data_IF_503333833793
#
_entry.id   IF_503333833793
#
_cell.length_a   1.000
_cell.length_b   1.000
_cell.length_c   1.000
_cell.angle_alpha   90.00
_cell.angle_beta   90.00
_cell.angle_gamma   90.00
#
_symmetry.space_group_name_H-M   'P 1'
#
loop_
_entity.id
_entity.type
_entity.pdbx_description
1 polymer ?
#
# COMPACT_ATOMS: atom_id res chain seq x y z
N UNK A 1 -31.43 -21.89 1.03
CA UNK A 1 -31.05 -22.93 0.69
C UNK A 1 -29.58 -23.83 0.47
N UNK A 2 -28.96 -24.99 0.31
CA UNK A 2 -27.67 -25.06 0.24
C UNK A 2 -27.26 -24.72 -0.60
N UNK A 3 -28.17 -24.27 -1.90
CA UNK A 3 -27.20 -23.28 -3.20
C UNK A 3 -26.91 -22.26 -2.53
N UNK A 4 -27.77 -21.08 -1.65
CA UNK A 4 -27.06 -19.74 -1.37
C UNK A 4 -26.46 -19.82 -0.38
N UNK A 5 -25.70 -21.01 0.21
CA UNK A 5 -25.19 -21.04 1.30
C UNK A 5 -23.04 -21.15 0.34
N UNK A 6 -23.71 -22.14 -0.66
CA UNK A 6 -22.94 -22.26 -1.58
C UNK A 6 -21.82 -21.44 -2.24
N UNK A 7 -23.33 -20.23 -2.77
CA UNK A 7 -22.82 -19.39 -3.62
C UNK A 7 -22.14 -18.19 -2.64
N UNK A 8 -23.03 -17.70 -1.62
CA UNK A 8 -21.77 -16.73 -0.53
C UNK A 8 -20.51 -17.31 -0.19
N UNK A 9 -20.02 -18.61 -0.09
CA UNK A 9 -18.90 -18.80 0.02
C UNK A 9 -18.37 -19.25 -0.74
N UNK A 10 -18.56 -19.00 -1.96
CA UNK A 10 -17.99 -18.71 -3.27
C UNK A 10 -17.49 -16.93 -3.50
N UNK A 11 -18.57 -16.72 -3.42
CA UNK A 11 -18.45 -14.95 -3.30
C UNK A 11 -17.67 -14.87 -2.00
N UNK A 12 -18.09 -14.71 -1.30
CA UNK A 12 -16.90 -14.71 0.49
C UNK A 12 -15.34 -14.76 -0.49
N UNK A 13 -14.89 -15.84 -0.51
CA UNK A 13 -13.62 -15.60 -1.30
C UNK A 13 -12.95 -15.18 -2.57
N UNK A 14 -13.96 -14.96 -3.37
CA UNK A 14 -13.48 -13.92 -4.14
C UNK A 14 -13.54 -12.37 -3.93
N UNK A 15 -14.16 -12.25 -2.81
CA UNK A 15 -14.08 -10.55 -2.30
C UNK A 15 -12.76 -10.42 -1.61
N UNK A 16 -12.05 -11.55 -1.78
CA UNK A 16 -10.55 -11.37 -0.85
C UNK A 16 -9.36 -11.10 -1.88
N UNK A 17 -10.15 -11.78 -3.33
CA UNK A 17 -9.51 -11.16 -4.35
C UNK A 17 -9.18 -9.83 -5.04
N UNK A 18 -10.68 -9.16 -4.73
CA UNK A 18 -10.74 -7.60 -5.39
C UNK A 18 -10.14 -6.82 -4.29
N UNK A 19 -10.25 -7.17 -3.03
CA UNK A 19 -9.76 -6.67 -1.97
C UNK A 19 -8.24 -5.92 -2.38
N UNK A 20 -7.24 -7.39 -2.69
CA UNK A 20 -5.82 -6.86 -3.04
C UNK A 20 -5.92 -6.10 -4.34
N UNK A 21 -6.61 -6.42 -5.62
CA UNK A 21 -6.64 -5.41 -6.63
C UNK A 21 -6.91 -4.45 -6.36
N UNK A 22 -8.03 -3.86 -5.46
CA UNK A 22 -8.21 -2.42 -5.09
C UNK A 22 -7.15 -1.72 -3.97
N UNK A 23 -6.67 -2.37 -3.54
CA UNK A 23 -5.34 -2.04 -2.71
C UNK A 23 -4.29 -1.36 -3.62
N UNK A 24 -3.52 -2.29 -4.55
CA UNK A 24 -2.79 -2.66 -5.31
C UNK A 24 -3.23 -1.45 -6.33
N UNK A 25 -4.33 -0.76 -6.66
CA UNK A 25 -4.62 -0.45 -7.08
C UNK A 25 -4.40 0.86 -6.78
N UNK A 26 -5.37 1.25 -5.85
CA UNK A 26 -4.96 2.64 -5.21
C UNK A 26 -3.24 3.20 -4.68
N UNK A 27 -2.64 1.96 -4.80
CA UNK A 27 -1.17 2.60 -4.35
C UNK A 27 -0.77 3.33 -5.49
N UNK A 28 -0.68 2.35 -6.74
CA UNK A 28 -0.47 3.40 -8.07
C UNK A 28 -1.36 4.49 -8.32
N UNK A 29 -2.22 4.61 -7.65
CA UNK A 29 -3.10 6.12 -8.28
C UNK A 29 -2.72 7.17 -7.10
N UNK A 30 -2.49 6.83 -5.73
CA UNK A 30 -1.90 7.60 -5.01
C UNK A 30 -0.28 8.06 -5.33
N UNK A 31 0.40 7.03 -6.09
CA UNK A 31 1.73 7.68 -6.43
C UNK A 31 2.15 8.22 -7.99
N UNK A 32 0.60 8.49 -8.71
CA UNK A 32 1.03 9.38 -9.50
C UNK A 32 0.17 10.58 -10.11
N UNK A 33 -0.97 10.48 -8.80
CA UNK A 33 -1.40 11.63 -8.84
C UNK A 33 -1.22 13.06 -7.74
N UNK A 34 -0.98 14.18 -8.42
CA UNK A 34 0.17 15.27 -7.73
C UNK A 34 -1.01 15.69 -6.37
N UNK A 35 -2.48 14.86 -6.04
CA UNK A 35 -3.08 15.54 -4.87
C UNK A 35 -2.86 13.78 -4.01
N UNK A 36 -1.81 13.26 -4.49
CA UNK A 36 -1.88 11.59 -3.91
C UNK A 36 -3.31 11.43 -3.32
N UNK A 37 -2.88 10.94 -2.06
CA UNK A 37 -4.13 10.32 -1.49
C UNK A 37 -5.61 10.97 -1.17
N UNK A 38 -5.33 12.24 -1.26
CA UNK A 38 -6.50 13.22 -1.25
C UNK A 38 -7.64 13.53 -2.56
N UNK A 39 -6.88 12.58 -3.80
CA UNK A 39 -7.50 13.31 -5.25
C UNK A 39 -8.47 12.30 -5.31
N UNK A 40 -9.54 12.43 -5.75
CA UNK A 40 -10.85 12.15 -6.14
C UNK A 40 -10.98 10.87 -6.36
N UNK A 41 -9.64 9.90 -7.37
CA UNK A 41 -9.89 8.57 -7.70
C UNK A 41 -9.27 7.76 -6.94
N UNK A 42 -8.55 8.40 -5.76
CA UNK A 42 -7.88 8.26 -4.22
C UNK A 42 -8.91 7.46 -3.32
N UNK A 43 -10.05 8.82 -3.14
CA UNK A 43 -11.18 8.53 -2.59
C UNK A 43 -11.89 7.42 -2.97
N UNK A 44 -12.65 7.30 -3.84
CA UNK A 44 -13.41 6.60 -4.35
C UNK A 44 -12.83 5.04 -4.21
N UNK A 45 -11.39 4.89 -4.37
CA UNK A 45 -10.87 3.51 -4.19
C UNK A 45 -10.28 3.16 -2.47
N UNK A 46 -10.66 4.29 -1.76
CA UNK A 46 -10.56 4.10 -0.61
C UNK A 46 -12.18 3.23 -0.12
N UNK A 47 -13.51 4.07 -0.39
CA UNK A 47 -14.71 3.70 -0.43
C UNK A 47 -15.08 1.61 -1.06
N UNK A 48 -13.97 1.88 -2.29
CA UNK A 48 -14.40 0.73 -2.64
C UNK A 48 -14.00 -0.30 -1.60
N UNK A 49 -12.79 -0.27 -0.90
CA UNK A 49 -11.61 -0.74 -0.79
C UNK A 49 -12.65 -1.16 0.80
N UNK A 50 -13.09 -0.45 1.75
CA UNK A 50 -14.51 -0.32 2.54
C UNK A 50 -15.57 -1.17 2.29
N UNK A 51 -15.74 -1.00 1.25
CA UNK A 51 -17.07 -1.81 0.96
C UNK A 51 -16.60 -3.54 0.93
N UNK A 52 -15.60 -3.33 0.03
CA UNK A 52 -14.89 -4.58 -0.42
C UNK A 52 -14.16 -5.96 0.77
N UNK A 53 -14.15 -5.35 1.89
CA UNK A 53 -13.58 -5.56 2.84
C UNK A 53 -15.10 -6.27 4.30
N UNK A 54 -16.04 -5.81 3.79
CA UNK A 54 -17.54 -5.64 4.68
C UNK A 54 -17.78 -6.66 3.69
N UNK A 55 -17.77 -6.94 2.39
CA UNK A 55 -19.19 -7.83 1.77
C UNK A 55 -18.92 -9.10 2.52
N UNK A 56 -18.40 -9.97 3.07
CA UNK A 56 -18.58 -10.99 3.56
C UNK A 56 -19.62 -10.91 4.60
N UNK A 57 -19.59 -9.69 5.25
CA UNK A 57 -20.25 -9.50 6.31
C UNK A 57 -21.93 -9.23 5.77
N UNK A 58 -21.98 -8.39 5.13
CA UNK A 58 -23.58 -7.29 4.31
C UNK A 58 -23.75 -8.12 3.07
N UNK A 59 -23.29 -8.82 2.58
CA UNK A 59 -23.68 -9.84 1.56
C UNK A 59 -23.42 -8.58 0.25
N UNK A 60 -23.10 -7.48 0.18
CA UNK A 60 -22.92 -6.82 -0.84
C UNK A 60 -21.62 -7.35 -1.49
N UNK A 61 -21.44 -7.56 -2.69
CA UNK A 61 -19.96 -8.25 -3.00
C UNK A 61 -19.64 -6.58 -4.02
N UNK A 62 -18.60 -6.55 -4.29
CA UNK A 62 -17.46 -5.01 -5.27
C UNK A 62 -17.63 -6.06 -6.37
N UNK A 63 -18.25 -5.31 -7.57
CA UNK A 63 -18.21 -5.95 -8.68
C UNK A 63 -16.79 -5.48 -9.42
N UNK A 64 -16.07 -6.47 -10.30
CA UNK A 64 -15.24 -6.20 -11.01
C UNK A 64 -15.19 -4.69 -11.83
N UNK A 65 -15.84 -4.76 -12.32
CA UNK A 65 -16.84 -3.42 -13.45
C UNK A 65 -16.21 -1.74 -12.59
N UNK A 66 -16.31 -1.70 -11.23
CA UNK A 66 -16.66 -0.64 -10.85
C UNK A 66 -14.90 -0.16 -10.45
N UNK A 67 -13.85 -1.55 -10.72
CA UNK A 67 -12.48 -0.93 -10.27
C UNK A 67 -11.82 -0.95 -11.90
N UNK A 68 -12.28 -1.84 -12.63
CA UNK A 68 -11.33 -1.60 -14.32
C UNK A 68 -11.01 -0.09 -14.56
N UNK A 69 -12.31 0.91 -14.63
CA UNK A 69 -11.57 2.28 -15.01
C UNK A 69 -10.49 2.45 -14.06
N UNK A 70 -9.98 2.78 -13.21
CA UNK A 70 -9.08 2.77 -12.49
C UNK A 70 -7.79 1.94 -12.92
N UNK A 71 -8.18 0.61 -13.52
CA UNK A 71 -7.00 0.16 -13.97
C UNK A 71 -6.14 0.33 -15.21
N UNK A 72 -7.04 0.65 -15.99
CA UNK A 72 -7.02 0.81 -17.49
C UNK A 72 -6.33 2.20 -17.59
N UNK A 73 -6.68 3.13 -16.64
CA UNK A 73 -6.38 4.68 -16.68
C UNK A 73 -4.38 4.53 -15.80
N UNK A 74 -4.65 4.21 -14.93
CA UNK A 74 -3.34 4.29 -14.05
C UNK A 74 -2.67 3.03 -14.04
N UNK A 75 -2.78 1.64 -14.41
CA UNK A 75 -1.96 0.35 -13.80
C UNK A 75 -1.11 -0.28 -15.32
N UNK A 76 -0.87 0.72 -15.96
CA UNK A 76 -0.32 -0.11 -16.77
C UNK A 76 1.21 0.09 -17.02
N UNK A 77 1.69 0.43 -15.44
CA UNK A 77 2.85 0.42 -15.15
C UNK A 77 2.94 0.81 -13.55
N UNK A 78 4.18 0.05 -12.45
CA UNK A 78 4.11 0.10 -11.52
C UNK A 78 5.46 0.61 -10.56
N UNK A 79 4.92 0.86 -9.85
CA UNK A 79 6.09 1.83 -9.35
C UNK A 79 7.02 0.70 -8.46
N UNK A 80 8.46 0.64 -8.53
CA UNK A 80 9.35 -0.40 -8.25
C UNK A 80 9.23 -1.07 -7.04
N UNK A 81 8.57 -0.01 -5.60
CA UNK A 81 8.67 -1.02 -4.47
C UNK A 81 7.79 -2.15 -4.78
N UNK A 82 6.73 -2.17 -5.69
CA UNK A 82 5.70 -3.01 -5.46
C UNK A 82 6.49 -4.51 -6.39
N UNK A 83 7.38 -4.64 -6.80
CA UNK A 83 8.13 -5.34 -7.20
C UNK A 83 7.23 -6.18 -7.92
N UNK A 84 6.32 -6.17 -9.02
CA UNK A 84 5.56 -6.44 -9.63
C UNK A 84 6.26 -7.00 -11.14
N UNK A 85 6.61 -8.90 -10.71
CA UNK A 85 7.58 -9.49 -11.60
C UNK A 85 6.82 -9.68 -12.86
N UNK A 86 7.38 -9.30 -14.34
CA UNK A 86 7.13 -9.57 -15.45
C UNK A 86 6.30 -8.30 -16.41
N UNK A 87 5.68 -7.57 -15.07
CA UNK A 87 5.34 -5.92 -15.30
C UNK A 87 6.12 -4.73 -15.86
N UNK A 88 5.86 -4.09 -16.63
CA UNK A 88 6.45 -2.77 -16.78
C UNK A 88 6.75 -1.96 -15.67
N UNK A 89 7.57 -1.30 -15.16
CA UNK A 89 7.96 -0.61 -13.78
C UNK A 89 8.64 0.68 -14.09
N UNK A 90 8.11 1.82 -12.84
CA UNK A 90 8.48 3.22 -13.12
C UNK A 90 9.21 3.36 -11.64
N UNK A 91 10.13 4.28 -11.68
CA UNK A 91 10.87 4.90 -10.58
C UNK A 91 10.05 5.62 -10.12
N UNK A 92 9.25 5.70 -9.08
CA UNK A 92 8.31 6.94 -8.09
C UNK A 92 9.17 8.01 -7.33
N UNK A 93 8.68 9.24 -7.60
CA UNK A 93 9.53 9.97 -6.65
C UNK A 93 8.75 10.01 -4.58
N UNK A 94 7.83 9.15 -4.91
CA UNK A 94 6.56 8.78 -3.62
C UNK A 94 8.13 8.37 -2.38
N UNK A 95 7.71 8.91 -1.06
CA UNK A 95 8.63 8.20 0.07
C UNK A 95 9.35 6.94 0.19
N UNK A 96 7.51 6.53 -0.36
CA UNK A 96 7.94 4.54 -0.04
C UNK A 96 8.81 3.95 -1.34
N UNK A 97 8.78 4.56 -2.63
CA UNK A 97 10.02 4.15 -3.18
C UNK A 97 11.07 4.24 -2.87
N UNK A 98 11.25 5.87 -2.46
CA UNK A 98 13.06 6.24 -2.30
C UNK A 98 13.19 5.69 -1.19
N UNK A 99 12.57 5.34 -0.04
CA UNK A 99 12.65 4.26 1.16
C UNK A 99 13.38 3.04 0.73
N UNK A 100 12.09 1.98 0.25
CA UNK A 100 12.46 0.87 -0.61
C UNK A 100 13.91 0.47 -1.41
N UNK A 101 14.00 1.55 -2.40
CA UNK A 101 15.41 1.87 -3.12
C UNK A 101 16.84 1.80 -2.37
N UNK A 102 16.88 2.46 -1.07
CA UNK A 102 17.52 2.82 -0.08
C UNK A 102 17.45 1.56 1.19
N UNK A 103 16.56 0.85 1.50
CA UNK A 103 16.23 -0.41 1.88
C UNK A 103 17.06 -1.46 1.26
N UNK A 104 16.90 -2.11 -0.49
CA UNK A 104 17.25 -2.36 -1.46
C UNK A 104 19.00 -2.48 -1.07
N UNK A 105 19.60 -1.07 -1.36
CA UNK A 105 20.87 -1.00 -1.53
C UNK A 105 21.29 -1.79 -0.52
N UNK A 106 20.79 -1.00 0.95
CA UNK A 106 21.79 -1.58 2.00
C UNK A 106 21.73 -3.29 2.30
N UNK A 107 20.49 -3.59 1.99
CA UNK A 107 20.30 -5.10 2.57
C UNK A 107 20.34 -6.31 1.14
N UNK A 108 20.34 -5.50 0.31
CA UNK A 108 20.55 -6.64 -1.55
C UNK A 108 22.00 -6.39 -1.88
N UNK A 109 22.29 -5.25 -1.84
CA UNK A 109 23.59 -4.99 -2.97
C UNK A 109 24.94 -4.81 -1.61
N UNK A 110 25.10 -4.47 -0.83
CA UNK A 110 25.64 -4.55 0.36
C UNK A 110 26.46 -5.65 0.48
N UNK A 111 27.87 -5.61 0.79
CA UNK A 111 28.82 -6.63 1.45
C UNK A 111 28.75 -6.93 2.28
N UNK A 112 28.59 -5.95 3.54
CA UNK A 112 28.35 -5.57 4.90
C UNK A 112 26.69 -5.78 4.93
N UNK A 113 26.39 -7.11 5.25
CA UNK A 113 24.95 -7.48 5.45
C UNK A 113 24.80 -6.97 6.58
N UNK A 114 23.60 -6.03 6.96
CA UNK A 114 23.61 -5.76 8.26
C UNK A 114 22.43 -7.20 9.21
N UNK A 115 23.64 -7.16 10.02
CA UNK A 115 23.10 -8.53 11.23
C UNK A 115 21.41 -7.83 11.89
N UNK A 116 20.98 -8.42 11.11
CA UNK A 116 19.11 -8.34 11.33
C UNK A 116 19.19 -9.59 12.72
N UNK A 117 19.25 -8.96 13.81
CA UNK A 117 19.07 -9.66 15.07
C UNK A 117 17.62 -10.15 15.01
N UNK A 118 17.91 -11.47 14.46
CA UNK A 118 16.12 -12.07 13.95
C UNK A 118 15.39 -12.72 15.35
N UNK A 119 16.41 -12.40 16.76
CA UNK A 119 15.54 -12.47 17.96
C UNK A 119 14.75 -11.17 18.17
N UNK A 120 13.30 -11.70 18.61
CA UNK A 120 12.54 -10.21 18.95
C UNK A 120 13.57 -9.87 20.03
N UNK A 121 14.06 -8.87 20.11
CA UNK A 121 15.00 -8.29 21.23
C UNK A 121 13.78 -7.77 22.05
N UNK A 122 13.58 -8.28 23.45
CA UNK A 122 12.62 -8.22 24.69
C UNK A 122 12.60 -6.63 24.20
N UNK A 123 11.46 -5.60 23.36
CA UNK A 123 11.58 -4.71 23.15
C UNK A 123 11.47 -4.04 24.73
N UNK A 124 12.43 -3.72 25.33
CA UNK A 124 12.49 -2.98 27.34
C UNK A 124 11.27 -1.77 26.74
N UNK A 125 10.57 -2.11 27.63
CA UNK A 125 8.86 -1.81 27.61
C UNK A 125 9.63 -0.07 27.32
N UNK A 126 9.50 0.80 26.40
CA UNK A 126 9.82 2.11 26.82
C UNK A 126 8.85 2.74 26.94
N UNK A 127 9.31 2.48 28.47
CA UNK A 127 8.28 3.52 29.44
C UNK A 127 7.94 4.62 28.96
N UNK A 128 6.83 4.76 28.44
CA UNK A 128 5.99 6.00 27.78
C UNK A 128 6.55 6.84 29.05
N UNK A 129 7.43 7.35 28.56
CA UNK A 129 8.15 9.32 29.22
C UNK A 129 6.84 9.97 28.46
N UNK A 130 5.76 10.00 28.95
CA UNK A 130 4.89 10.98 28.17
C UNK A 130 5.62 12.33 27.55
N UNK A 131 5.11 12.26 26.03
CA UNK A 131 5.03 13.22 25.29
C UNK A 131 6.25 13.78 25.71
N UNK A 132 7.25 13.60 25.08
CA UNK A 132 8.46 14.72 24.07
C UNK A 132 8.53 13.85 22.78
N UNK A 133 8.14 14.37 21.28
CA UNK A 133 8.00 14.41 20.50
C UNK A 133 9.81 13.87 20.07
N UNK A 134 9.99 12.93 19.76
CA UNK A 134 11.69 12.52 19.11
C UNK A 134 11.66 13.30 18.33
N UNK A 135 11.68 14.51 17.94
CA UNK A 135 12.00 15.41 16.77
C UNK A 135 13.02 14.59 16.57
N UNK A 136 13.04 13.93 15.38
CA UNK A 136 13.72 13.40 14.51
C UNK A 136 14.16 14.43 13.45
N UNK A 137 15.35 15.46 14.25
CA UNK A 137 15.46 16.54 12.75
C UNK A 137 16.27 16.06 11.73
N UNK A 138 16.51 15.53 11.70
CA UNK A 138 17.44 14.36 10.13
C UNK A 138 16.16 13.93 9.76
N UNK A 139 14.95 12.99 10.20
CA UNK A 139 13.93 12.63 9.34
C UNK A 139 13.23 14.04 8.71
N UNK A 140 12.62 14.67 9.80
CA UNK A 140 12.15 16.24 9.81
C UNK A 140 13.08 17.14 8.30
N UNK A 141 14.52 17.36 8.95
CA UNK A 141 14.46 18.10 7.14
C UNK A 141 14.63 17.21 6.07
N UNK A 142 14.76 16.14 5.86
CA UNK A 142 14.83 15.24 5.01
C UNK A 142 12.91 15.06 4.46
N UNK A 143 11.81 15.11 5.20
CA UNK A 143 10.05 15.29 4.81
C UNK A 143 10.92 16.71 4.09
N UNK A 144 10.95 17.71 4.92
CA UNK A 144 10.94 19.21 4.55
C UNK A 144 11.97 19.63 3.09
N UNK A 145 12.31 18.58 2.72
CA UNK A 145 13.48 19.37 2.00
C UNK A 145 13.46 18.32 0.31
N UNK A 146 11.98 18.87 -0.02
CA UNK A 146 11.35 18.34 -1.31
C UNK A 146 10.88 16.84 -1.81
N UNK A 147 9.92 16.76 -0.87
CA UNK A 147 9.01 15.86 -1.19
C UNK A 147 8.01 16.32 -1.74
N UNK A 148 7.42 17.42 -1.92
CA UNK A 148 5.92 17.77 -2.16
C UNK A 148 5.82 19.37 -3.00
N UNK A 149 6.99 20.12 -3.26
CA UNK A 149 6.94 21.50 -3.96
C UNK A 149 6.77 20.90 -5.20
N UNK A 150 6.21 21.17 -5.68
CA UNK A 150 5.62 21.41 -6.94
C UNK A 150 4.22 21.95 -7.69
#
# INVERSE_FOLDING_TARGET
>A
TPEKIIEHIVNSFGASIILGMIANTHTVVVDKHREHSFSEPCKKLAELFSDAIDSPKTGHFIEMEELRPFQKEYCKDWPICMRKSGERTYQSTSVLEKLYLRAEERYFKSKDKPVINTFPQKLKAIKHASTNSVQDEGFKKWLDGDIYQE
#
